data_IF_494680472138
#
_entry.id   IF_494680472138
#
_cell.length_a   1.000
_cell.length_b   1.000
_cell.length_c   1.000
_cell.angle_alpha   90.00
_cell.angle_beta   90.00
_cell.angle_gamma   90.00
#
_symmetry.space_group_name_H-M   'P 1'
#
loop_
_entity.id
_entity.type
_entity.pdbx_description
1 polymer ?
#
# COMPACT_ATOMS: atom_id res chain seq x y z
N UNK A 1 24.01 74.91 -19.20
CA UNK A 1 22.64 74.99 -20.14
C UNK A 1 21.51 73.58 -19.80
N UNK A 2 21.11 73.58 -19.62
CA UNK A 2 19.18 74.12 -19.19
C UNK A 2 18.74 73.68 -20.89
N UNK A 3 17.62 72.67 -20.24
CA UNK A 3 16.38 72.68 -20.90
C UNK A 3 15.65 71.19 -20.85
N UNK A 4 14.91 70.77 -19.85
CA UNK A 4 13.58 71.00 -19.38
C UNK A 4 13.11 70.65 -20.61
N UNK A 5 12.41 69.42 -21.01
CA UNK A 5 10.82 69.20 -21.17
C UNK A 5 10.04 67.93 -21.46
N UNK A 6 9.56 67.64 -20.19
CA UNK A 6 8.24 67.65 -20.02
C UNK A 6 7.21 66.36 -20.74
N UNK A 7 7.31 65.17 -20.01
CA UNK A 7 5.30 64.63 -19.83
C UNK A 7 4.74 64.56 -20.71
N UNK A 8 4.63 62.82 -20.89
CA UNK A 8 2.60 62.97 -21.26
C UNK A 8 2.82 61.50 -20.23
N UNK A 9 1.90 61.41 -19.66
CA UNK A 9 1.53 60.05 -18.95
C UNK A 9 0.03 59.55 -20.16
N UNK A 10 -0.33 58.51 -19.97
CA UNK A 10 -1.57 58.05 -20.68
C UNK A 10 -1.56 56.51 -19.93
N UNK A 11 -2.48 57.26 -18.91
CA UNK A 11 -3.66 56.41 -18.33
C UNK A 11 -4.90 55.43 -19.40
N UNK A 12 -4.79 54.26 -19.48
CA UNK A 12 -5.86 53.54 -19.94
C UNK A 12 -6.87 52.81 -18.91
N UNK A 13 -7.91 53.34 -18.81
CA UNK A 13 -8.59 52.90 -17.68
C UNK A 13 -9.49 51.79 -18.36
N UNK A 14 -9.65 50.69 -18.24
CA UNK A 14 -10.64 49.76 -18.73
C UNK A 14 -11.37 49.29 -17.89
N UNK A 15 -12.45 49.56 -18.16
CA UNK A 15 -13.35 49.03 -17.10
C UNK A 15 -13.91 47.30 -16.59
N UNK A 16 -14.62 47.51 -15.60
CA UNK A 16 -14.81 45.79 -15.46
C UNK A 16 -16.38 45.60 -15.97
N UNK A 17 -16.50 44.58 -16.71
CA UNK A 17 -18.01 44.31 -16.61
C UNK A 17 -18.16 43.14 -16.79
N UNK A 18 -18.59 42.52 -15.22
CA UNK A 18 -19.48 41.41 -14.69
C UNK A 18 -20.66 41.31 -15.92
N UNK A 19 -21.21 40.05 -16.17
CA UNK A 19 -22.34 39.22 -16.32
C UNK A 19 -22.98 38.94 -15.28
N UNK A 20 -24.30 39.03 -15.16
CA UNK A 20 -25.19 39.25 -14.23
C UNK A 20 -25.44 37.66 -13.89
N UNK A 21 -25.77 36.82 -12.93
CA UNK A 21 -26.24 35.75 -12.52
C UNK A 21 -27.78 35.47 -13.70
N UNK A 22 -27.78 34.27 -13.98
CA UNK A 22 -29.59 33.93 -14.44
C UNK A 22 -29.38 32.27 -13.37
N UNK A 23 -30.39 32.96 -12.55
CA UNK A 23 -30.92 31.87 -11.92
C UNK A 23 -32.35 31.22 -12.37
N UNK A 24 -32.65 29.77 -12.80
CA UNK A 24 -33.71 29.35 -12.90
C UNK A 24 -33.66 27.76 -12.91
N UNK A 25 -34.57 26.74 -12.17
CA UNK A 25 -35.34 26.68 -10.93
C UNK A 25 -34.77 25.78 -10.18
N UNK A 26 -35.51 25.33 -9.39
CA UNK A 26 -35.50 24.21 -7.71
C UNK A 26 -36.46 23.23 -8.66
N UNK A 27 -36.36 22.21 -9.27
CA UNK A 27 -37.43 21.06 -9.20
C UNK A 27 -36.69 19.68 -7.98
N UNK A 28 -37.26 19.97 -7.20
CA UNK A 28 -37.49 18.98 -5.76
C UNK A 28 -38.41 17.64 -6.60
N UNK A 29 -37.42 16.59 -7.20
CA UNK A 29 -38.73 15.58 -7.09
C UNK A 29 -38.06 14.32 -5.82
N UNK A 30 -39.04 14.75 -5.26
CA UNK A 30 -38.94 13.47 -3.97
C UNK A 30 -39.72 12.21 -4.14
N UNK A 31 -38.65 11.14 -4.47
CA UNK A 31 -38.89 10.27 -4.59
C UNK A 31 -38.85 9.46 -3.13
N UNK A 32 -39.77 9.29 -2.34
CA UNK A 32 -39.62 8.65 -1.50
C UNK A 32 -39.69 6.60 -1.24
N UNK A 33 -38.20 6.68 -1.13
CA UNK A 33 -37.96 5.19 -1.02
C UNK A 33 -38.23 4.73 0.65
N UNK A 34 -39.34 4.05 0.65
CA UNK A 34 -39.80 3.38 1.86
C UNK A 34 -38.51 2.76 2.73
N UNK A 35 -38.72 3.23 3.89
CA UNK A 35 -37.96 2.61 5.08
C UNK A 35 -38.77 0.96 4.74
N UNK A 36 -37.80 -0.83 4.23
CA UNK A 36 -37.53 -1.46 4.94
C UNK A 36 -37.17 -1.64 5.52
N UNK A 37 -37.87 -2.06 7.11
CA UNK A 37 -37.51 -2.36 7.86
C UNK A 37 -36.65 -4.10 7.89
N UNK A 38 -35.90 -4.37 7.80
CA UNK A 38 -35.04 -5.33 8.35
C UNK A 38 -34.62 -5.44 9.53
N UNK A 39 -35.28 -6.69 10.29
CA UNK A 39 -35.21 -6.87 11.83
C UNK A 39 -33.78 -7.57 12.11
N UNK A 40 -33.43 -7.04 13.22
CA UNK A 40 -32.01 -8.03 13.14
C UNK A 40 -31.97 -9.18 13.68
N UNK A 41 -31.09 -9.42 12.69
CA UNK A 41 -30.59 -10.89 13.08
C UNK A 41 -29.64 -10.96 14.21
N UNK A 42 -30.63 -12.01 15.34
CA UNK A 42 -29.74 -12.52 16.39
C UNK A 42 -29.33 -13.68 16.14
N UNK A 43 -27.68 -13.62 16.36
CA UNK A 43 -27.21 -14.56 16.61
C UNK A 43 -26.87 -15.23 17.81
N UNK A 44 -27.32 -16.50 18.02
CA UNK A 44 -27.57 -17.21 19.22
C UNK A 44 -25.97 -17.26 19.63
N UNK A 45 -25.27 -17.26 20.37
CA UNK A 45 -24.33 -17.31 21.29
C UNK A 45 -24.82 -18.70 21.54
N UNK A 46 -23.74 -19.69 20.97
CA UNK A 46 -23.24 -21.00 21.82
C UNK A 46 -21.68 -20.91 22.17
N UNK A 47 -21.43 -20.66 23.39
CA UNK A 47 -20.13 -20.99 23.87
C UNK A 47 -20.36 -22.54 24.22
N UNK A 48 -19.17 -23.39 23.54
CA UNK A 48 -19.00 -24.18 23.90
C UNK A 48 -17.43 -24.62 24.28
N UNK A 49 -17.14 -25.30 25.24
CA UNK A 49 -15.61 -25.57 26.52
C UNK A 49 -15.01 -26.01 25.04
N UNK A 50 -13.82 -25.52 25.69
CA UNK A 50 -12.89 -26.00 25.19
C UNK A 50 -12.50 -27.21 25.20
N UNK A 51 -12.55 -28.12 24.17
CA UNK A 51 -12.02 -29.84 24.58
C UNK A 51 -10.74 -30.00 24.50
N UNK A 52 -9.78 -29.97 24.42
CA UNK A 52 -8.32 -30.52 24.44
C UNK A 52 -8.26 -31.78 23.27
N UNK A 53 -8.42 -31.23 22.24
CA UNK A 53 -8.19 -32.83 20.98
C UNK A 53 -6.71 -32.85 21.32
N UNK A 54 -6.59 -33.97 22.00
CA UNK A 54 -5.56 -34.78 22.24
C UNK A 54 -5.17 -36.29 20.21
N UNK A 55 -4.45 -35.46 19.43
CA UNK A 55 -4.13 -36.47 18.25
C UNK A 55 -4.14 -37.82 18.30
N UNK A 56 -4.87 -39.20 17.81
CA UNK A 56 -4.27 -40.06 18.33
C UNK A 56 -3.04 -40.62 17.71
N UNK A 57 -1.86 -41.58 18.51
CA UNK A 57 -0.63 -41.37 18.14
C UNK A 57 -0.82 -42.30 16.82
N UNK A 58 -0.36 -41.79 15.68
CA UNK A 58 0.11 -42.72 14.19
C UNK A 58 1.32 -43.61 14.58
N UNK A 59 0.82 -44.96 14.85
CA UNK A 59 1.42 -46.06 14.93
C UNK A 59 2.10 -46.82 13.92
N UNK A 60 2.12 -45.39 12.39
CA UNK A 60 2.18 -45.45 11.44
C UNK A 60 3.50 -44.89 10.94
N UNK A 61 4.66 -44.71 11.81
CA UNK A 61 5.79 -43.94 11.83
C UNK A 61 6.86 -45.27 11.99
N UNK A 62 6.75 -46.51 11.47
CA UNK A 62 7.55 -47.66 11.84
C UNK A 62 7.79 -47.67 10.47
N UNK A 63 7.73 -47.26 9.14
CA UNK A 63 7.98 -47.87 7.86
C UNK A 63 8.57 -46.52 7.08
N UNK A 64 9.82 -46.22 7.75
CA UNK A 64 10.88 -45.86 6.26
C UNK A 64 10.48 -44.55 5.31
N UNK A 65 9.35 -44.13 5.21
CA UNK A 65 9.20 -43.08 4.52
C UNK A 65 8.78 -41.46 5.04
N UNK A 66 10.35 -40.89 4.99
CA UNK A 66 10.77 -39.47 6.02
C UNK A 66 9.51 -38.58 5.64
N UNK A 67 9.10 -38.28 6.81
CA UNK A 67 9.01 -36.96 7.54
C UNK A 67 9.84 -35.88 7.46
N UNK A 68 9.98 -35.04 6.51
CA UNK A 68 10.91 -33.96 6.62
C UNK A 68 10.84 -33.31 7.80
N UNK A 69 11.60 -33.64 9.10
CA UNK A 69 11.69 -32.78 10.01
C UNK A 69 11.43 -30.90 10.15
N UNK A 70 11.03 -30.06 10.67
CA UNK A 70 11.33 -28.65 10.45
C UNK A 70 12.73 -28.72 10.94
N UNK A 71 13.05 -28.15 10.42
CA UNK A 71 14.74 -27.89 10.37
C UNK A 71 14.87 -26.47 11.29
N UNK A 72 15.81 -27.12 12.38
CA UNK A 72 15.68 -25.96 13.32
C UNK A 72 15.92 -24.42 13.05
N UNK A 73 16.58 -24.03 11.69
CA UNK A 73 16.11 -22.88 11.47
C UNK A 73 14.74 -21.96 11.10
N UNK A 74 13.63 -22.57 11.46
CA UNK A 74 12.80 -22.53 11.33
C UNK A 74 11.60 -21.70 12.28
N UNK A 75 12.62 -21.69 13.31
CA UNK A 75 11.90 -21.47 14.61
C UNK A 75 13.06 -20.56 15.16
N UNK A 76 14.14 -19.66 14.37
CA UNK A 76 14.74 -18.85 15.05
C UNK A 76 13.61 -17.34 14.74
N UNK A 77 13.24 -16.99 15.87
CA UNK A 77 12.19 -15.57 15.89
C UNK A 77 13.27 -14.23 15.58
N UNK A 78 14.96 -14.07 15.54
CA UNK A 78 15.25 -13.43 15.02
C UNK A 78 15.45 -13.33 13.80
N UNK A 79 15.35 -14.11 13.01
CA UNK A 79 15.80 -13.96 11.61
C UNK A 79 14.54 -13.06 10.88
N UNK A 80 13.16 -13.01 10.90
CA UNK A 80 12.78 -12.54 10.35
C UNK A 80 12.54 -11.10 10.99
N UNK A 81 13.16 -10.31 12.38
CA UNK A 81 13.16 -9.72 12.97
C UNK A 81 14.80 -8.92 12.46
N UNK A 82 15.88 -9.47 11.39
CA UNK A 82 16.92 -9.36 11.64
C UNK A 82 16.47 -8.01 10.16
N UNK A 83 17.59 -7.60 9.76
CA UNK A 83 17.36 -6.63 8.36
C UNK A 83 17.10 -7.02 7.47
N UNK A 84 16.92 -6.31 5.94
CA UNK A 84 17.19 -6.95 4.77
C UNK A 84 18.75 -7.11 4.04
N UNK A 85 19.46 -7.66 4.27
CA UNK A 85 20.50 -8.52 3.67
C UNK A 85 20.76 -8.33 2.47
N UNK A 86 19.71 -8.23 1.78
CA UNK A 86 20.17 -8.41 0.16
C UNK A 86 20.29 -7.24 -0.45
N UNK A 87 21.41 -7.51 -1.56
CA UNK A 87 21.65 -6.16 -2.43
C UNK A 87 21.48 -6.13 -3.72
N UNK A 88 20.43 -4.22 -3.95
CA UNK A 88 19.79 -4.31 -5.17
C UNK A 88 20.94 -3.92 -6.58
N UNK A 89 20.51 -4.35 -7.48
CA UNK A 89 21.65 -4.09 -8.41
C UNK A 89 22.37 -2.76 -8.65
N UNK A 90 23.59 -2.98 -8.97
CA UNK A 90 24.82 -1.80 -9.03
C UNK A 90 24.01 -0.72 -9.50
N UNK A 91 24.23 0.62 -8.68
CA UNK A 91 23.45 1.67 -8.85
C UNK A 91 22.51 2.35 -8.56
N UNK A 92 21.55 1.45 -7.71
CA UNK A 92 20.40 1.27 -7.47
C UNK A 92 20.07 1.50 -5.62
N UNK A 93 18.64 1.56 -5.83
CA UNK A 93 18.53 1.58 -4.35
C UNK A 93 17.07 0.82 -3.58
N UNK A 94 17.04 0.03 -2.82
CA UNK A 94 15.51 -0.34 -2.30
C UNK A 94 14.92 0.48 -1.87
N UNK A 95 13.60 0.12 -1.56
CA UNK A 95 12.40 1.11 -0.66
C UNK A 95 11.54 -0.51 -0.27
N UNK A 96 10.92 -0.17 0.70
CA UNK A 96 9.68 -0.74 1.15
C UNK A 96 8.32 -0.29 1.26
N UNK A 97 7.17 -0.60 1.08
CA UNK A 97 6.10 -0.10 0.77
C UNK A 97 4.94 -1.13 1.47
N UNK A 98 4.16 -0.77 2.71
CA UNK A 98 2.86 -1.66 2.67
C UNK A 98 1.52 -0.82 2.37
N UNK A 99 0.30 -0.94 1.53
CA UNK A 99 -0.36 -0.03 1.18
C UNK A 99 -1.80 -0.60 1.17
N UNK A 100 -2.26 -2.10 1.50
CA UNK A 100 -2.95 -2.53 1.52
C UNK A 100 -2.70 -3.95 0.47
N UNK A 101 -3.50 -4.57 -0.03
CA UNK A 101 -3.38 -5.71 -1.26
C UNK A 101 -2.05 -4.96 -2.11
N UNK A 102 -1.17 -5.78 -2.09
CA UNK A 102 0.03 -5.54 -2.95
C UNK A 102 0.07 -5.59 -4.23
N UNK A 103 -1.52 -6.32 -5.00
CA UNK A 103 -1.30 -6.25 -6.27
C UNK A 103 -1.13 -4.63 -6.80
N UNK A 104 -2.17 -4.21 -6.30
CA UNK A 104 -2.59 -2.45 -7.05
C UNK A 104 -1.26 -1.31 -6.47
N UNK A 105 -0.71 -1.86 -5.51
CA UNK A 105 0.26 -0.98 -4.87
C UNK A 105 1.68 -1.42 -5.94
N UNK A 106 2.06 -2.91 -5.98
CA UNK A 106 3.13 -3.05 -7.14
C UNK A 106 2.99 -2.33 -8.41
N UNK A 107 1.52 -2.46 -9.12
CA UNK A 107 1.41 -1.74 -10.27
C UNK A 107 1.57 -0.33 -10.17
N UNK A 108 1.49 0.32 -9.30
CA UNK A 108 1.59 1.31 -9.11
C UNK A 108 3.12 2.14 -9.18
N UNK A 109 3.69 1.36 -8.49
CA UNK A 109 5.15 1.09 -8.47
C UNK A 109 6.38 1.44 -9.70
N UNK A 110 5.38 -0.30 -10.57
CA UNK A 110 6.01 -0.51 -11.98
C UNK A 110 5.85 0.84 -13.25
N UNK A 111 5.04 1.93 -12.61
CA UNK A 111 4.51 2.88 -13.75
C UNK A 111 5.23 4.00 -13.52
N UNK A 112 6.18 4.00 -11.87
CA UNK A 112 6.87 5.07 -11.66
C UNK A 112 8.23 5.77 -12.49
N UNK A 113 8.50 6.08 -13.04
CA UNK A 113 10.19 6.47 -14.12
C UNK A 113 11.52 6.34 -12.98
N UNK A 114 12.10 5.44 -13.79
CA UNK A 114 13.19 5.33 -12.62
C UNK A 114 13.26 4.10 -11.91
N UNK A 115 12.06 4.11 -11.82
CA UNK A 115 11.90 2.23 -10.95
C UNK A 115 11.66 1.23 -12.23
N UNK A 116 13.45 0.38 -11.48
CA UNK A 116 13.49 -0.52 -12.15
C UNK A 116 13.31 -1.83 -12.36
N UNK A 117 12.94 -2.32 -10.92
CA UNK A 117 12.42 -3.88 -10.72
C UNK A 117 11.08 -3.11 -9.43
N UNK A 118 10.16 -4.28 -9.76
CA UNK A 118 8.68 -3.99 -8.49
C UNK A 118 9.39 -5.49 -8.15
N UNK A 119 9.05 -5.88 -6.48
CA UNK A 119 8.83 -7.26 -6.27
C UNK A 119 7.71 -7.42 -4.77
N UNK A 120 6.60 -8.28 -4.62
CA UNK A 120 6.25 -8.20 -3.67
C UNK A 120 6.09 -9.33 -2.75
N UNK A 121 6.12 -8.94 -1.20
CA UNK A 121 6.57 -10.03 -0.55
C UNK A 121 6.08 -9.53 1.58
N UNK A 122 6.66 -10.40 1.76
CA UNK A 122 6.07 -10.20 3.65
C UNK A 122 7.04 -9.72 4.61
N UNK A 123 6.99 -9.01 5.41
CA UNK A 123 8.22 -8.54 5.93
C UNK A 123 7.69 -8.08 7.78
N UNK A 124 8.80 -7.69 8.66
CA UNK A 124 7.90 -7.05 9.56
C UNK A 124 7.35 -7.84 10.68
N UNK A 125 6.62 -9.19 10.32
CA UNK A 125 6.34 -10.54 10.95
C UNK A 125 7.28 -11.24 11.74
N UNK A 126 6.52 -12.14 12.52
CA UNK A 126 7.57 -12.92 13.50
C UNK A 126 7.56 -14.34 12.85
N UNK A 127 7.24 -14.73 11.25
CA UNK A 127 7.53 -16.14 11.08
C UNK A 127 8.39 -16.00 10.18
N UNK A 128 9.52 -16.83 10.15
CA UNK A 128 10.66 -17.11 8.89
C UNK A 128 10.23 -18.19 8.05
N UNK A 129 10.37 -17.39 6.47
CA UNK A 129 9.51 -18.21 5.65
C UNK A 129 8.58 -18.39 5.42
N UNK A 130 7.32 -17.41 5.58
CA UNK A 130 5.97 -17.15 5.77
C UNK A 130 5.18 -17.74 4.11
N UNK A 131 4.30 -18.06 4.24
CA UNK A 131 3.67 -18.74 2.80
C UNK A 131 2.54 -17.45 2.90
N UNK A 132 1.66 -17.49 1.90
CA UNK A 132 0.62 -16.86 1.66
C UNK A 132 -0.42 -17.32 2.27
N UNK A 133 -0.67 -18.29 2.80
CA UNK A 133 -1.55 -18.81 3.49
C UNK A 133 -1.33 -18.85 5.08
N UNK A 134 0.17 -18.66 5.18
CA UNK A 134 0.37 -18.21 6.62
C UNK A 134 0.05 -16.78 7.15
N UNK A 135 0.61 -15.72 6.13
CA UNK A 135 -0.14 -14.76 6.56
C UNK A 135 -1.46 -14.22 6.07
N UNK A 136 -2.14 -15.17 5.52
CA UNK A 136 -3.70 -15.07 5.62
C UNK A 136 -4.45 -15.04 6.91
N UNK A 137 -3.42 -16.00 8.06
CA UNK A 137 -4.38 -15.95 9.07
C UNK A 137 -4.16 -14.93 10.03
N UNK A 138 -3.60 -13.79 9.80
CA UNK A 138 -3.38 -13.12 10.37
C UNK A 138 -2.27 -13.20 11.45
N UNK A 139 -1.93 -13.96 11.79
CA UNK A 139 -1.22 -14.51 13.46
C UNK A 139 0.30 -14.08 12.66
N UNK A 140 1.03 -13.90 11.92
CA UNK A 140 2.45 -13.91 11.54
C UNK A 140 3.07 -12.75 11.93
N UNK A 141 1.68 -11.81 11.90
CA UNK A 141 2.34 -9.66 11.87
C UNK A 141 3.17 -9.42 10.66
N UNK A 142 3.24 -10.65 9.30
CA UNK A 142 3.53 -9.85 8.79
C UNK A 142 2.95 -8.67 8.03
N UNK A 143 3.22 -7.89 7.19
CA UNK A 143 2.73 -6.80 6.37
C UNK A 143 2.93 -7.60 5.28
N UNK A 144 1.85 -7.55 3.91
CA UNK A 144 2.08 -7.14 2.48
C UNK A 144 2.83 -6.25 1.81
N UNK A 145 3.84 -6.41 1.06
CA UNK A 145 4.46 -4.90 0.93
C UNK A 145 5.45 -5.14 -0.79
N UNK A 146 5.47 -4.36 -1.10
CA UNK A 146 6.54 -4.34 -2.45
C UNK A 146 7.81 -3.24 -1.96
N UNK A 147 8.24 -4.19 -2.38
CA UNK A 147 10.09 -4.08 -2.25
C UNK A 147 10.33 -3.34 -3.90
N UNK A 148 10.56 -2.11 -4.01
CA UNK A 148 10.81 -1.58 -4.82
C UNK A 148 12.25 -0.96 -5.48
N UNK A 149 12.93 -1.51 -6.40
CA UNK A 149 14.36 -0.68 -6.47
C UNK A 149 13.86 -0.01 -7.66
N UNK A 150 14.82 1.41 -7.30
CA UNK A 150 14.78 2.69 -8.39
C UNK A 150 16.61 2.82 -8.52
N UNK A 151 16.64 3.82 -9.79
CA UNK A 151 17.84 4.71 -10.18
C UNK A 151 17.73 5.61 -9.51
N UNK A 152 18.40 6.45 -8.21
CA UNK A 152 18.33 7.65 -7.76
C UNK A 152 18.82 9.02 -8.70
N UNK A 153 19.83 8.22 -9.86
CA UNK A 153 19.48 9.56 -10.98
C UNK A 153 18.51 9.84 -11.96
N UNK A 154 17.65 8.98 -11.71
CA UNK A 154 16.21 8.79 -13.04
C UNK A 154 15.19 8.68 -12.33
N UNK A 155 15.14 8.18 -11.27
CA UNK A 155 13.64 8.91 -10.02
C UNK A 155 14.48 8.92 -8.61
N UNK A 156 13.45 9.58 -7.77
CA UNK A 156 13.19 10.42 -6.61
C UNK A 156 12.99 9.49 -5.49
N UNK A 157 13.28 9.17 -4.21
CA UNK A 157 12.32 8.58 -3.02
C UNK A 157 11.08 9.29 -2.68
N UNK A 158 11.02 10.55 -3.12
CA UNK A 158 10.09 11.62 -2.86
C UNK A 158 8.67 11.25 -4.35
N UNK A 159 9.27 10.87 -4.81
CA UNK A 159 8.47 10.53 -6.15
C UNK A 159 7.68 9.03 -5.83
N UNK A 160 8.57 7.74 -5.37
CA UNK A 160 7.70 6.87 -4.84
C UNK A 160 7.08 7.16 -3.31
N UNK A 161 7.46 8.22 -2.63
CA UNK A 161 6.57 8.93 -1.92
C UNK A 161 4.84 9.43 -1.87
N UNK A 162 5.02 10.48 -3.38
CA UNK A 162 3.87 10.34 -3.89
C UNK A 162 3.27 9.62 -4.67
N UNK A 163 3.43 8.60 -5.49
CA UNK A 163 2.88 7.17 -5.78
C UNK A 163 2.62 6.68 -4.71
N UNK A 164 3.05 6.18 -3.04
CA UNK A 164 2.15 6.11 -2.09
C UNK A 164 0.90 6.36 -1.44
N UNK A 165 1.23 7.47 -1.22
CA UNK A 165 0.35 8.18 -0.56
C UNK A 165 -1.23 8.60 -1.82
N UNK A 166 -0.97 8.35 -2.88
CA UNK A 166 -1.66 8.81 -4.00
C UNK A 166 -2.70 6.97 -4.40
N UNK A 167 -1.93 6.12 -3.44
CA UNK A 167 -2.42 4.56 -3.82
C UNK A 167 -3.17 4.31 -2.67
N UNK A 168 -3.39 4.79 -1.63
CA UNK A 168 -4.32 3.94 -0.57
C UNK A 168 -4.72 4.99 0.30
N UNK A 169 -5.32 4.69 1.29
CA UNK A 169 -6.14 5.36 2.36
C UNK A 169 -4.61 5.69 3.67
N UNK A 170 -4.10 6.68 3.99
CA UNK A 170 -3.33 6.03 5.25
C UNK A 170 -3.63 6.53 6.48
N UNK A 171 -5.05 6.22 6.79
CA UNK A 171 -5.83 6.73 7.98
C UNK A 171 -6.65 5.71 8.23
N UNK A 172 -6.50 4.40 7.48
CA UNK A 172 -7.43 3.08 7.76
C UNK A 172 -6.32 2.17 8.52
N UNK A 173 -6.49 1.99 9.71
CA UNK A 173 -5.51 0.92 10.87
C UNK A 173 -5.80 -0.43 10.43
N UNK A 174 -4.78 -0.95 10.32
CA UNK A 174 -5.06 -2.69 9.73
C UNK A 174 -6.08 -3.39 8.62
N UNK A 175 -6.07 -1.96 7.78
CA UNK A 175 -7.44 -2.55 7.08
C UNK A 175 -6.61 -1.37 5.19
N UNK A 176 -6.85 -2.00 4.55
CA UNK A 176 -7.69 -1.06 3.62
C UNK A 176 -8.91 -1.46 2.32
N UNK A 177 -9.53 -0.86 1.96
CA UNK A 177 -11.09 -0.59 1.33
C UNK A 177 -11.37 -1.57 2.11
N UNK A 178 -11.95 -3.03 1.70
CA UNK A 178 -12.47 -4.52 2.43
C UNK A 178 -11.29 -5.27 2.60
N UNK A 179 -10.15 -5.05 2.64
CA UNK A 179 -9.05 -6.20 2.60
C UNK A 179 -8.95 -5.40 4.07
N UNK A 180 -8.84 -6.47 5.15
CA UNK A 180 -8.94 -6.22 6.94
C UNK A 180 -8.14 -6.88 7.35
N UNK A 181 -6.99 -6.60 7.77
CA UNK A 181 -5.93 -7.49 8.84
C UNK A 181 -4.70 -6.84 8.73
N UNK A 182 -3.72 -7.15 9.65
CA UNK A 182 -2.48 -6.15 9.89
C UNK A 182 -1.73 -6.85 8.84
N UNK A 183 -2.04 -7.63 7.99
CA UNK A 183 -1.63 -7.80 6.80
C UNK A 183 -1.26 -6.65 5.76
N UNK A 184 -2.50 -5.83 5.81
CA UNK A 184 -2.80 -5.08 4.93
C UNK A 184 -2.65 -3.59 5.55
N UNK A 185 -1.76 -3.33 6.85
CA UNK A 185 -1.73 -1.97 7.11
C UNK A 185 -0.53 -0.90 6.07
N UNK A 186 -1.10 0.32 6.65
CA UNK A 186 -0.18 0.51 6.03
C UNK A 186 1.78 1.10 6.54
N UNK A 187 2.39 1.31 5.73
CA UNK A 187 3.87 1.29 6.20
C UNK A 187 5.17 1.79 4.89
N UNK A 188 6.12 2.34 5.76
CA UNK A 188 7.02 2.64 4.90
C UNK A 188 8.34 2.15 6.00
N UNK A 189 8.98 1.41 5.11
CA UNK A 189 10.07 0.79 5.80
C UNK A 189 11.20 0.89 5.16
N UNK A 190 12.19 1.79 5.84
CA UNK A 190 13.21 2.80 5.06
C UNK A 190 14.74 1.83 5.19
N UNK A 191 15.46 2.06 4.67
CA UNK A 191 16.85 1.48 4.48
C UNK A 191 17.85 2.39 4.73
N UNK A 192 17.45 3.43 4.82
CA UNK A 192 18.78 4.73 4.97
C UNK A 192 17.76 5.91 6.18
N UNK A 193 19.24 6.30 6.81
CA UNK A 193 18.32 7.81 7.37
C UNK A 193 17.64 8.60 6.38
N UNK A 194 18.25 9.07 4.89
CA UNK A 194 17.42 10.35 4.32
C UNK A 194 16.21 9.48 4.11
N UNK A 195 16.22 8.37 3.83
CA UNK A 195 14.80 7.63 3.12
C UNK A 195 13.91 7.58 4.34
N UNK A 196 14.05 7.65 5.91
CA UNK A 196 13.22 7.88 7.53
C UNK A 196 13.05 9.30 7.49
N UNK A 197 14.00 9.94 6.83
CA UNK A 197 13.68 11.51 7.35
C UNK A 197 12.87 11.93 6.21
N UNK A 198 13.11 11.89 5.04
CA UNK A 198 12.28 12.19 3.89
C UNK A 198 10.53 11.91 3.90
N UNK A 199 10.67 10.26 4.47
CA UNK A 199 9.27 9.38 4.59
C UNK A 199 8.37 10.61 6.15
N UNK A 200 9.23 10.65 7.17
CA UNK A 200 8.66 11.43 8.22
C UNK A 200 7.98 13.20 7.64
N UNK A 201 9.03 13.69 6.83
CA UNK A 201 8.50 14.99 6.16
C UNK A 201 7.18 15.17 5.44
N UNK A 202 7.25 14.26 4.87
CA UNK A 202 6.40 13.84 3.80
C UNK A 202 4.86 13.50 4.33
N UNK A 203 5.12 12.71 5.37
CA UNK A 203 3.27 12.40 6.17
C UNK A 203 3.25 13.49 6.92
N UNK A 204 4.39 14.39 7.64
CA UNK A 204 3.68 15.62 7.76
C UNK A 204 3.00 16.67 6.80
N UNK A 205 3.60 16.66 5.81
CA UNK A 205 2.87 17.39 4.99
C UNK A 205 1.22 16.44 4.10
N UNK A 206 1.52 15.50 3.66
CA UNK A 206 0.33 14.80 3.43
C UNK A 206 -0.45 14.71 4.65
N UNK A 207 -0.53 14.87 5.97
CA UNK A 207 -1.53 14.99 7.75
C UNK A 207 -2.04 16.05 7.41
N UNK A 208 -1.42 17.33 7.10
CA UNK A 208 -1.92 18.45 6.77
C UNK A 208 -3.64 18.82 5.67
N UNK A 209 -3.08 17.55 4.54
CA UNK A 209 -4.12 17.69 3.77
C UNK A 209 -5.28 16.56 4.24
N UNK A 210 -5.22 16.05 5.34
CA UNK A 210 -5.95 14.85 5.76
C UNK A 210 -6.94 15.52 6.60
N UNK A 211 -8.40 15.32 7.36
CA UNK A 211 -8.83 15.32 8.12
C UNK A 211 -8.71 14.05 9.54
N UNK A 212 -8.61 13.21 8.92
CA UNK A 212 -7.91 11.97 9.44
C UNK A 212 -6.62 11.58 9.80
N UNK A 213 -6.14 11.61 11.34
CA UNK A 213 -4.81 11.18 11.45
C UNK A 213 -4.07 10.19 10.92
N UNK A 214 -3.32 10.00 10.29
CA UNK A 214 -2.65 9.51 9.55
C UNK A 214 -2.15 8.35 10.23
N UNK A 215 -2.36 7.27 10.06
CA UNK A 215 -1.63 5.71 10.99
C UNK A 215 -0.41 5.02 10.19
N UNK A 216 0.21 5.32 9.21
CA UNK A 216 0.81 5.21 8.30
C UNK A 216 2.25 4.70 9.59
N UNK A 217 2.82 3.44 9.50
CA UNK A 217 4.36 3.03 10.36
C UNK A 217 5.01 3.83 9.60
N UNK A 218 6.22 4.13 10.30
CA UNK A 218 7.55 4.54 9.68
C UNK A 218 8.47 3.80 10.04
N UNK A 219 9.33 2.65 9.96
CA UNK A 219 10.05 1.79 10.55
C UNK A 219 11.30 1.40 9.83
N UNK A 220 12.20 0.92 10.52
CA UNK A 220 13.49 0.68 9.45
C UNK A 220 12.99 -0.99 8.55
N UNK A 221 13.43 -1.07 7.64
CA UNK A 221 13.69 -2.29 6.85
C UNK A 221 14.00 -3.34 7.22
N UNK A 222 13.46 -4.30 7.08
CA UNK A 222 13.78 -6.04 7.77
C UNK A 222 13.33 -7.39 6.76
N UNK A 223 13.57 -8.26 7.05
CA UNK A 223 14.41 -9.11 6.09
C UNK A 223 12.54 -9.61 5.22
N UNK A 224 12.93 -9.39 3.94
CA UNK A 224 12.27 -9.68 2.89
C UNK A 224 12.03 -11.21 2.62
N UNK A 225 10.61 -11.47 2.42
CA UNK A 225 9.97 -12.56 2.01
C UNK A 225 9.66 -12.69 0.57
N UNK A 226 10.03 -12.48 -0.21
CA UNK A 226 9.12 -12.83 -1.52
C UNK A 226 8.51 -13.66 -1.64
N UNK A 227 6.88 -12.63 -2.18
CA UNK A 227 6.17 -14.09 -2.24
C UNK A 227 5.55 -14.98 -3.51
N UNK A 228 5.18 -15.89 -3.32
CA UNK A 228 4.88 -16.89 -4.78
C UNK A 228 4.99 -16.37 -6.16
N UNK A 229 4.89 -16.37 -7.10
CA UNK A 229 5.19 -16.30 -8.18
C UNK A 229 4.02 -15.70 -9.47
N UNK A 230 3.13 -16.67 -8.46
CA UNK A 230 1.36 -16.41 -8.87
C UNK A 230 0.85 -14.74 -8.38
N UNK A 231 1.69 -14.13 -7.48
CA UNK A 231 1.64 -13.17 -6.77
C UNK A 231 2.23 -11.84 -7.61
N UNK A 232 3.36 -11.98 -8.23
CA UNK A 232 4.14 -10.78 -8.74
C UNK A 232 3.44 -10.81 -10.51
N UNK A 233 3.53 -9.66 -9.92
CA UNK A 233 2.89 -8.68 -11.03
C UNK A 233 1.59 -9.04 -11.56
N UNK A 234 0.97 -8.96 -10.53
CA UNK A 234 -0.33 -9.75 -11.05
C UNK A 234 -1.59 -9.39 -11.90
N UNK A 235 -1.73 -7.70 -11.47
CA UNK A 235 -2.49 -7.08 -12.66
C UNK A 235 -2.13 -6.85 -13.68
N UNK A 236 -0.50 -7.19 -14.23
CA UNK A 236 -0.02 -7.00 -15.04
C UNK A 236 -0.23 -8.14 -16.00
N UNK A 237 -0.36 -9.10 -15.34
CA UNK A 237 -0.59 -10.46 -15.93
C UNK A 237 -2.28 -11.10 -16.51
N UNK A 238 -3.39 -10.37 -15.38
CA UNK A 238 -4.23 -9.98 -16.31
C UNK A 238 -5.22 -9.84 -15.31
N UNK A 239 -5.06 -9.65 -13.63
CA UNK A 239 -5.44 -10.43 -12.29
C UNK A 239 -6.38 -11.20 -12.80
N UNK A 240 -7.66 -11.17 -11.91
CA UNK A 240 -8.55 -12.22 -11.74
C UNK A 240 -9.74 -12.41 -12.40
N UNK A 241 -10.14 -10.98 -13.89
CA UNK A 241 -10.40 -11.36 -14.42
C UNK A 241 -9.96 -11.29 -15.98
N UNK A 242 -8.93 -11.43 -15.82
CA UNK A 242 -8.01 -11.68 -17.08
C UNK A 242 -7.94 -10.30 -17.86
N UNK A 243 -8.06 -9.52 -17.28
CA UNK A 243 -8.35 -8.10 -18.43
C UNK A 243 -6.94 -7.01 -17.55
N UNK A 244 -5.57 -7.44 -18.16
CA UNK A 244 -4.89 -6.93 -18.09
C UNK A 244 -4.69 -5.19 -18.05
N UNK A 245 -3.69 -4.62 -17.17
CA UNK A 245 -3.57 -3.14 -16.78
C UNK A 245 -2.14 -2.86 -16.86
N UNK A 246 -1.83 -1.93 -17.59
CA UNK A 246 -1.03 -1.44 -18.44
C UNK A 246 -0.09 -0.90 -17.07
N UNK A 247 1.14 -1.64 -17.23
CA UNK A 247 2.62 -1.18 -16.64
C UNK A 247 3.76 -0.20 -17.17
N UNK A 248 2.87 0.55 -18.35
CA UNK A 248 3.74 1.67 -19.35
C UNK A 248 4.13 2.58 -18.08
N UNK A 249 5.38 3.26 -17.72
CA UNK A 249 6.25 4.46 -17.10
C UNK A 249 4.86 6.05 -17.67
N UNK A 250 3.97 6.33 -16.75
CA UNK A 250 3.71 7.14 -16.32
C UNK A 250 2.08 7.38 -16.79
N UNK A 251 2.00 5.40 -16.46
CA UNK A 251 0.71 5.49 -17.55
C UNK A 251 -0.63 5.96 -16.06
N UNK A 252 -1.04 6.31 -16.54
CA UNK A 252 -2.90 7.36 -15.09
C UNK A 252 -4.14 6.79 -15.34
N UNK A 253 -3.86 5.35 -15.96
CA UNK A 253 -5.16 4.86 -15.87
C UNK A 253 -5.86 4.29 -14.68
N UNK A 254 -6.55 4.24 -14.21
CA UNK A 254 -7.41 4.01 -12.76
C UNK A 254 -7.01 2.55 -12.48
N UNK A 255 -6.00 1.91 -11.23
CA UNK A 255 -5.94 0.92 -11.49
C UNK A 255 -6.81 -0.04 -10.28
N UNK A 256 -7.71 -0.96 -10.86
CA UNK A 256 -8.73 -1.72 -10.41
C UNK A 256 -7.78 -2.94 -9.33
N UNK A 257 -8.19 -2.78 -8.00
CA UNK A 257 -7.72 -3.72 -6.85
C UNK A 257 -7.49 -5.30 -7.72
N UNK A 258 -8.08 -5.64 -8.20
CA UNK A 258 -8.07 -7.36 -8.51
C UNK A 258 -8.05 -8.00 -9.69
N UNK A 259 -8.78 -6.88 -11.07
CA UNK A 259 -8.47 -6.94 -12.24
C UNK A 259 -9.29 -6.50 -12.59
#
# INVERSE_FOLDING_TARGET
MLQTLSTHLTSTTTTATTPLLLSKPFLSLSTKSKLSHSKPFNFPQILKPISYYKPPMNILNKLGFGTRSPDPSTMDPTIPQGPDDDLPAPGQQFAQFGAGCFWGVELAFQRVPGVTKTEVGYTQGLLHNPSYEDVCTGTTMHSEVVRVQYDPKEGSFEALLDAFWARHDPTTLNRQGNDVGTQYRSGIYYYTPEQEKAAKESMEQQQKLSNRKIVTEILPAKKFYRAEEYHQQYLAKGGRFGFKQSTEKGCNDPIRCYG
#
